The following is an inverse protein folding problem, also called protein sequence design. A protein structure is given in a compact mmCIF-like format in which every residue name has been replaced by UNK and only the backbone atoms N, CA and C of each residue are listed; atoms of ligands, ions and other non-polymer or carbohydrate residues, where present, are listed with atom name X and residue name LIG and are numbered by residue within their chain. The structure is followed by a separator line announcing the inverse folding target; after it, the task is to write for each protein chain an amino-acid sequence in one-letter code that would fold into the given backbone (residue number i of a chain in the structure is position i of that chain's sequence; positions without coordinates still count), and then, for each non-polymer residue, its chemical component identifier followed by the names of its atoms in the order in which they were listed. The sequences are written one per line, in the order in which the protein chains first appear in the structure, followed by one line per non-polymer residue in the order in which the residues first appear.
data_IF_685398725708
#
_entry.id   IF_685398725708
#
_cell.length_a   1.000
_cell.length_b   1.000
_cell.length_c   1.000
_cell.angle_alpha   90.00
_cell.angle_beta   90.00
_cell.angle_gamma   90.00
#
_symmetry.space_group_name_H-M   'P 1'
#
loop_
_entity.id
_entity.type
_entity.pdbx_description
1 polymer ?
#
# COMPACT_ATOMS: atom_id res chain seq x y z
N UNK A 1 -19.61 44.12 19.99
CA UNK A 1 -18.42 42.89 20.02
C UNK A 1 -19.00 41.82 18.68
N UNK A 2 -18.64 42.06 17.68
CA UNK A 2 -18.67 41.78 16.49
C UNK A 2 -17.59 40.90 16.50
N UNK A 3 -17.84 39.71 16.05
CA UNK A 3 -16.61 38.58 15.32
C UNK A 3 -17.40 37.98 14.13
N UNK A 4 -17.34 38.27 12.88
CA UNK A 4 -18.14 37.04 12.03
C UNK A 4 -17.43 37.36 10.84
N UNK A 5 -16.38 36.41 10.09
CA UNK A 5 -15.92 36.27 8.87
C UNK A 5 -14.63 36.16 8.96
N UNK A 6 -14.29 34.60 8.88
CA UNK A 6 -12.70 34.90 7.67
C UNK A 6 -12.47 33.13 6.96
N UNK A 7 -13.03 32.76 6.44
CA UNK A 7 -12.87 32.12 5.09
C UNK A 7 -11.45 31.76 4.87
N UNK A 8 -11.11 30.79 4.25
CA UNK A 8 -10.73 29.40 3.27
C UNK A 8 -9.13 29.62 3.62
N UNK A 9 -8.60 28.38 3.27
CA UNK A 9 -7.70 27.95 2.14
C UNK A 9 -7.52 25.98 2.76
N UNK A 10 -7.80 25.93 1.44
CA UNK A 10 -7.19 24.55 1.08
C UNK A 10 -5.84 24.59 1.16
N UNK A 11 -6.13 22.94 1.87
CA UNK A 11 -4.26 22.77 2.22
C UNK A 11 -3.86 21.54 0.78
N UNK A 12 -3.76 22.41 -0.47
CA UNK A 12 -2.73 22.41 -1.43
C UNK A 12 -1.79 22.64 -1.12
N UNK A 13 -1.19 21.58 -0.95
CA UNK A 13 0.88 21.21 -0.98
C UNK A 13 1.30 20.18 -1.86
N UNK A 14 0.93 20.41 -2.96
CA UNK A 14 2.33 19.29 -4.15
C UNK A 14 3.90 20.26 -4.12
N UNK A 15 5.22 19.73 -3.63
CA UNK A 15 6.06 20.28 -3.88
C UNK A 15 6.95 19.34 -3.00
N UNK A 16 7.59 18.10 -3.69
CA UNK A 16 9.26 18.44 -4.28
C UNK A 16 10.64 18.47 -3.26
N UNK A 17 11.15 17.21 -2.72
CA UNK A 17 11.80 17.72 -1.91
C UNK A 17 13.03 17.04 -2.78
N UNK A 18 13.75 17.16 -3.62
CA UNK A 18 14.57 16.38 -4.81
C UNK A 18 16.03 16.96 -3.72
N UNK A 19 16.21 15.67 -2.58
CA UNK A 19 18.02 16.00 -2.20
C UNK A 19 19.02 15.11 -3.12
N UNK A 20 19.87 15.51 -2.80
CA UNK A 20 21.15 14.49 -3.53
C UNK A 20 21.51 13.90 -2.49
N UNK A 21 21.40 12.60 -2.14
CA UNK A 21 22.47 11.72 -1.62
C UNK A 21 23.26 10.58 -2.34
N UNK A 22 24.24 10.51 -2.53
CA UNK A 22 24.76 9.49 -3.35
C UNK A 22 25.41 8.49 -2.41
N UNK A 23 24.87 7.46 -2.01
CA UNK A 23 25.18 6.43 -1.38
C UNK A 23 24.61 4.92 -2.21
N UNK A 24 25.49 3.90 -2.47
CA UNK A 24 24.35 2.65 -3.53
C UNK A 24 23.14 2.47 -2.86
N UNK A 25 21.68 2.92 -2.56
CA UNK A 25 21.10 2.47 -2.45
C UNK A 25 20.53 1.51 -3.03
N UNK A 26 19.65 1.07 -2.18
CA UNK A 26 18.82 -0.28 -2.95
C UNK A 26 18.00 0.24 -3.80
N UNK A 27 17.96 -0.03 -5.45
CA UNK A 27 16.87 1.03 -6.29
C UNK A 27 15.24 0.17 -5.62
N UNK A 28 15.06 0.75 -5.06
CA UNK A 28 13.48 0.50 -4.49
C UNK A 28 12.53 0.97 -5.48
N UNK A 29 12.05 0.09 -6.23
CA UNK A 29 11.06 -0.28 -7.62
C UNK A 29 9.75 0.22 -7.08
N UNK A 30 8.54 0.88 -6.70
CA UNK A 30 7.02 0.91 -6.95
C UNK A 30 7.04 -0.29 -7.96
N UNK A 31 6.56 -0.74 -7.50
CA UNK A 31 5.58 -2.26 -8.23
C UNK A 31 4.17 -2.37 -8.43
N UNK A 32 3.45 -1.68 -7.37
CA UNK A 32 1.78 -0.91 -7.25
C UNK A 32 2.08 -0.11 -6.06
N UNK A 33 0.53 1.19 -5.85
CA UNK A 33 0.05 1.44 -5.07
C UNK A 33 -0.95 1.96 -5.25
N UNK A 34 -1.93 1.29 -4.03
CA UNK A 34 -3.19 2.11 -3.74
C UNK A 34 -3.68 2.68 -2.25
N UNK A 35 -4.68 3.63 -2.63
CA UNK A 35 -4.94 3.71 -0.55
C UNK A 35 -6.17 3.18 -0.25
N UNK A 36 -6.33 3.12 1.02
CA UNK A 36 -7.43 2.57 1.75
C UNK A 36 -7.99 3.27 2.70
N UNK A 37 -9.17 3.42 3.13
CA UNK A 37 -9.79 3.68 4.29
C UNK A 37 -8.99 3.09 5.43
N UNK A 38 -9.03 3.35 6.84
CA UNK A 38 -8.66 2.92 7.61
C UNK A 38 -9.60 1.64 8.69
N UNK A 39 -10.80 1.75 8.32
CA UNK A 39 -11.73 0.87 8.14
C UNK A 39 -11.94 -0.13 7.20
N UNK A 40 -11.12 -0.52 5.89
CA UNK A 40 -11.09 -0.69 4.75
C UNK A 40 -10.79 -2.14 5.30
N UNK A 41 -11.95 -3.39 4.91
CA UNK A 41 -11.56 -4.67 5.09
C UNK A 41 -10.35 -5.39 4.54
N UNK A 42 -9.68 -5.95 5.61
CA UNK A 42 -8.49 -6.73 5.04
C UNK A 42 -8.08 -7.27 3.27
N UNK A 43 -9.40 -7.95 3.46
CA UNK A 43 -9.63 -8.62 2.32
C UNK A 43 -9.39 -7.79 0.79
N UNK A 44 -9.79 -6.15 1.09
CA UNK A 44 -9.33 -5.72 -0.22
C UNK A 44 -8.08 -5.14 -0.29
N UNK A 45 -7.37 -5.35 0.69
CA UNK A 45 -5.23 -5.09 0.48
C UNK A 45 -5.25 -6.37 0.29
N UNK A 46 -5.55 -7.51 0.21
CA UNK A 46 -5.00 -8.91 -0.18
C UNK A 46 -5.85 -9.03 -1.87
N UNK A 47 -6.82 -8.65 -1.98
CA UNK A 47 -7.41 -8.27 -3.28
C UNK A 47 -6.00 -7.82 -3.94
N UNK A 48 -5.13 -6.13 -3.71
CA UNK A 48 -4.79 -5.98 -4.37
C UNK A 48 -3.41 -6.35 -4.47
N UNK A 49 -3.00 -6.66 -3.34
CA UNK A 49 -1.78 -7.46 -3.39
C UNK A 49 -2.01 -8.58 -4.38
N UNK A 50 -2.26 -9.36 -4.58
CA UNK A 50 -2.77 -10.89 -5.68
C UNK A 50 -3.05 -10.28 -7.00
N UNK A 51 -3.69 -8.99 -7.17
CA UNK A 51 -3.43 -8.43 -8.72
C UNK A 51 -2.47 -7.91 -9.21
N UNK A 52 -1.64 -7.27 -8.20
CA UNK A 52 -0.63 -6.80 -8.70
C UNK A 52 0.79 -7.61 -8.74
N UNK A 53 0.39 -8.61 -7.91
CA UNK A 53 2.10 -9.08 -7.34
C UNK A 53 1.59 -10.75 -8.12
N UNK A 54 0.66 -11.22 -8.40
CA UNK A 54 0.52 -12.50 -9.30
C UNK A 54 1.15 -12.94 -9.76
N UNK A 55 1.18 -11.36 -11.01
CA UNK A 55 2.41 -12.16 -12.19
C UNK A 55 3.81 -11.83 -12.17
N UNK A 56 4.20 -11.62 -10.71
CA UNK A 56 5.67 -11.60 -10.64
C UNK A 56 5.91 -12.50 -9.76
N UNK A 57 4.59 -13.83 -9.80
CA UNK A 57 4.90 -15.25 -8.90
C UNK A 57 4.93 -15.10 -7.71
N UNK A 58 4.49 -13.74 -6.89
CA UNK A 58 3.48 -14.15 -5.47
C UNK A 58 2.19 -14.01 -4.95
N UNK A 59 2.09 -14.46 -4.23
CA UNK A 59 0.19 -14.74 -4.40
C UNK A 59 0.18 -14.57 -2.66
N UNK A 60 -1.02 -13.70 -2.00
CA UNK A 60 -1.25 -13.62 -0.89
C UNK A 60 -2.47 -14.23 0.00
N UNK A 61 -1.80 -15.11 0.54
CA UNK A 61 -3.41 -15.31 1.48
C UNK A 61 -3.70 -15.04 2.63
N UNK A 62 -4.82 -14.75 3.27
CA UNK A 62 -5.58 -14.32 4.27
C UNK A 62 -6.62 -15.44 4.56
N UNK A 63 -6.38 -15.93 6.22
CA UNK A 63 -7.09 -16.92 6.81
C UNK A 63 -7.73 -16.53 8.19
N UNK A 64 -8.56 -16.99 8.47
CA UNK A 64 -9.03 -16.54 10.50
C UNK A 64 -8.60 -17.77 11.14
N UNK A 65 -7.95 -17.29 12.02
CA UNK A 65 -7.12 -18.87 12.35
C UNK A 65 -8.08 -19.20 13.70
N UNK A 66 -8.94 -17.82 14.24
CA UNK A 66 -9.56 -17.66 16.06
C UNK A 66 -10.50 -16.13 15.64
N UNK A 67 -11.32 -16.26 16.46
CA UNK A 67 -12.62 -15.13 16.61
C UNK A 67 -11.80 -14.13 16.27
N UNK A 68 -10.59 -13.13 17.15
CA UNK A 68 -10.02 -12.09 16.35
C UNK A 68 -8.36 -12.60 16.01
N UNK A 69 -8.13 -13.22 15.01
CA UNK A 69 -6.81 -14.12 14.62
C UNK A 69 -6.54 -13.68 13.13
N UNK A 70 -6.40 -12.91 12.58
CA UNK A 70 -6.07 -13.46 11.24
C UNK A 70 -4.63 -13.27 10.91
N UNK A 71 -4.65 -14.49 9.70
CA UNK A 71 -3.30 -15.26 9.35
C UNK A 71 -2.83 -14.77 7.85
N UNK A 72 -1.95 -14.03 7.61
CA UNK A 72 -1.68 -13.44 6.12
C UNK A 72 -0.52 -14.44 6.46
N UNK A 73 -0.42 -15.16 4.70
CA UNK A 73 0.40 -15.82 4.15
C UNK A 73 0.69 -15.70 2.59
N UNK A 74 2.16 -15.31 2.43
CA UNK A 74 2.84 -15.24 1.28
C UNK A 74 3.35 -16.53 1.10
N UNK A 75 3.01 -16.51 -0.24
CA UNK A 75 3.51 -17.99 -1.23
C UNK A 75 4.28 -17.11 -2.30
N UNK A 76 5.26 -17.83 -2.65
CA UNK A 76 6.39 -18.26 -4.02
C UNK A 76 5.66 -19.05 -5.09
N UNK A 77 5.63 -18.54 -6.25
CA UNK A 77 5.12 -19.69 -7.37
C UNK A 77 6.13 -19.77 -8.28
N UNK A 78 6.86 -20.86 -7.96
CA UNK A 78 7.89 -21.08 -8.88
C UNK A 78 7.30 -21.67 -10.62
N UNK A 79 7.61 -21.19 -11.27
CA UNK A 79 7.17 -22.41 -12.72
C UNK A 79 8.03 -23.26 -12.63
N UNK A 80 7.76 -24.83 -12.22
CA UNK A 80 8.33 -25.74 -12.73
C UNK A 80 8.31 -25.91 -14.10
N UNK A 81 9.62 -25.95 -14.36
CA UNK A 81 10.15 -26.48 -15.73
C UNK A 81 9.90 -28.16 -15.62
N UNK A 82 8.69 -28.49 -16.78
CA UNK A 82 8.62 -29.55 -17.03
C UNK A 82 9.90 -30.27 -17.74
#
# INVERSE_FOLDING_TARGET
MDDSRLDDRTCRKAGAGNSPEAAGKPAITEVASQSFDDDAPLHRVVTFLNKSLRRRGFIFGLTRQRENELKMTIYEVHNAKL
#
